data_IF_831108481064
#
_entry.id   IF_831108481064
#
_cell.length_a   1.000
_cell.length_b   1.000
_cell.length_c   1.000
_cell.angle_alpha   90.00
_cell.angle_beta   90.00
_cell.angle_gamma   90.00
#
_symmetry.space_group_name_H-M   'P 1'
#
loop_
_entity.id
_entity.type
_entity.pdbx_description
1 polymer ?
#
# COMPACT_ATOMS: atom_id res chain seq x y z
N UNK A 1 -2.77 -3.24 -25.95
CA UNK A 1 -2.35 -2.76 -27.05
C UNK A 1 -3.98 -1.62 -26.23
N UNK A 2 -5.01 -1.82 -25.95
CA UNK A 2 -5.67 -1.25 -25.05
C UNK A 2 -5.25 -0.63 -23.37
N UNK A 3 -4.85 -1.71 -22.80
CA UNK A 3 -4.41 -1.75 -21.38
C UNK A 3 -2.77 -0.34 -21.53
N UNK A 4 -2.34 -0.38 -22.36
CA UNK A 4 -1.03 0.12 -22.48
C UNK A 4 -1.75 1.83 -22.68
N UNK A 5 -2.65 1.86 -23.74
CA UNK A 5 -2.98 2.97 -24.05
C UNK A 5 -3.44 3.88 -22.90
N UNK A 6 -4.44 3.04 -21.96
CA UNK A 6 -4.71 3.64 -21.10
C UNK A 6 -3.86 3.70 -19.70
N UNK A 7 -2.68 3.05 -19.79
CA UNK A 7 -1.56 3.24 -18.43
C UNK A 7 -0.87 4.55 -19.19
N UNK A 8 -0.71 4.80 -20.46
CA UNK A 8 0.09 6.18 -21.05
C UNK A 8 -0.68 7.36 -21.11
N UNK A 9 -1.93 7.22 -21.47
CA UNK A 9 -3.23 8.18 -21.28
C UNK A 9 -3.17 8.98 -19.68
N UNK A 10 -3.09 8.25 -18.64
CA UNK A 10 -3.07 8.65 -17.39
C UNK A 10 -1.91 8.41 -16.34
N UNK A 11 -1.02 8.05 -17.37
CA UNK A 11 0.35 8.44 -16.59
C UNK A 11 1.76 8.77 -17.75
N UNK A 12 1.12 10.37 -18.24
CA UNK A 12 2.11 10.75 -19.13
C UNK A 12 3.37 10.43 -19.02
N UNK A 13 3.87 10.53 -17.71
CA UNK A 13 5.02 10.81 -17.42
C UNK A 13 5.96 9.34 -17.46
N UNK A 14 5.09 8.42 -17.58
CA UNK A 14 5.78 6.65 -17.41
C UNK A 14 6.69 6.44 -18.51
N UNK A 15 6.51 6.91 -19.62
CA UNK A 15 7.69 7.24 -21.22
C UNK A 15 8.67 8.03 -20.36
N UNK A 16 8.89 8.88 -19.40
CA UNK A 16 10.58 8.91 -19.26
C UNK A 16 11.11 7.91 -18.16
N UNK A 17 10.67 6.99 -17.54
CA UNK A 17 11.53 5.85 -17.05
C UNK A 17 11.95 5.48 -18.01
N UNK A 18 13.05 4.66 -17.37
CA UNK A 18 14.13 3.47 -17.97
C UNK A 18 13.53 2.73 -17.41
N UNK A 19 13.49 1.45 -18.70
CA UNK A 19 13.21 0.37 -18.48
C UNK A 19 13.91 -0.37 -17.47
N UNK A 20 15.23 -0.67 -17.52
CA UNK A 20 16.38 -1.07 -17.14
C UNK A 20 16.12 -0.84 -15.69
N UNK A 21 16.74 0.81 -15.79
CA UNK A 21 16.91 1.23 -13.84
C UNK A 21 15.76 1.56 -13.19
N UNK A 22 14.54 1.87 -13.58
CA UNK A 22 13.30 2.27 -12.90
C UNK A 22 12.26 1.06 -12.80
N UNK A 23 12.23 0.74 -13.98
CA UNK A 23 11.04 0.03 -13.67
C UNK A 23 11.30 -1.83 -13.83
N UNK A 24 12.27 -2.22 -14.07
CA UNK A 24 12.34 -3.88 -14.24
C UNK A 24 12.64 -3.87 -12.59
N UNK A 25 13.40 -3.58 -11.87
CA UNK A 25 13.72 -3.95 -10.71
C UNK A 25 12.34 -3.81 -9.33
N UNK A 26 11.85 -2.60 -9.88
CA UNK A 26 10.04 -2.82 -9.35
C UNK A 26 9.54 -4.00 -9.42
N UNK A 27 8.95 -4.12 -11.07
CA UNK A 27 8.63 -5.44 -11.49
C UNK A 27 8.68 -6.33 -10.82
N UNK A 28 10.14 -6.70 -10.64
CA UNK A 28 10.41 -8.21 -10.36
C UNK A 28 10.36 -8.05 -8.90
N UNK A 29 10.64 -7.30 -7.98
CA UNK A 29 9.94 -7.22 -6.41
C UNK A 29 8.22 -6.97 -5.96
N UNK A 30 7.99 -6.35 -7.07
CA UNK A 30 6.16 -6.51 -7.28
C UNK A 30 5.82 -8.35 -7.54
N UNK A 31 6.36 -8.91 -8.39
CA UNK A 31 6.12 -10.08 -8.76
C UNK A 31 6.14 -11.56 -7.41
N UNK A 32 6.99 -10.52 -6.57
CA UNK A 32 7.48 -11.44 -5.57
C UNK A 32 5.63 -11.63 -4.72
N UNK A 33 5.19 -10.68 -4.80
CA UNK A 33 4.22 -10.03 -3.96
C UNK A 33 3.12 -10.25 -3.95
N UNK A 34 2.86 -10.71 -5.77
CA UNK A 34 1.36 -10.17 -6.53
C UNK A 34 1.66 -11.08 -8.13
N UNK A 35 0.69 -11.72 -8.55
CA UNK A 35 0.46 -12.44 -9.54
C UNK A 35 0.69 -11.35 -10.77
N UNK A 36 1.30 -11.66 -12.07
CA UNK A 36 0.96 -10.89 -12.88
C UNK A 36 -0.53 -10.22 -13.76
N UNK A 37 -1.00 -10.60 -13.16
CA UNK A 37 -3.11 -10.32 -13.34
C UNK A 37 -3.44 -9.79 -12.45
N UNK A 38 -2.77 -9.74 -11.13
CA UNK A 38 -3.01 -9.22 -10.11
C UNK A 38 -2.87 -7.61 -9.81
N UNK A 39 -1.84 -7.54 -10.66
CA UNK A 39 -0.75 -6.63 -10.50
C UNK A 39 -1.35 -5.68 -11.77
N UNK A 40 -1.38 -6.00 -12.78
CA UNK A 40 -1.99 -5.47 -13.73
C UNK A 40 -3.88 -4.87 -13.75
N UNK A 41 -4.76 -5.72 -12.52
CA UNK A 41 -5.39 -4.50 -12.46
C UNK A 41 -5.61 -3.84 -11.53
N UNK A 42 -4.72 -4.18 -10.71
CA UNK A 42 -3.80 -2.25 -9.93
C UNK A 42 -3.41 -1.51 -10.55
N UNK A 43 -2.92 -1.87 -11.57
CA UNK A 43 -2.12 -0.77 -12.06
C UNK A 43 -2.67 0.13 -12.82
N UNK A 44 -3.63 -0.72 -13.99
CA UNK A 44 -5.49 -0.03 -14.37
C UNK A 44 -5.57 1.03 -13.70
N UNK A 45 -6.25 0.59 -12.43
CA UNK A 45 -6.78 1.69 -11.41
C UNK A 45 -6.21 2.57 -10.74
N UNK A 46 -5.01 2.58 -10.70
CA UNK A 46 -3.84 3.43 -10.00
C UNK A 46 -3.05 3.72 -11.23
N UNK A 47 -2.63 3.70 -12.33
CA UNK A 47 -1.43 4.44 -12.85
C UNK A 47 -0.30 5.25 -12.12
N UNK A 48 -0.61 5.88 -11.42
CA UNK A 48 -0.04 6.58 -10.52
C UNK A 48 0.97 6.02 -9.41
N UNK A 49 0.77 4.72 -9.24
CA UNK A 49 1.69 3.61 -8.52
C UNK A 49 3.27 3.90 -9.42
N UNK A 50 2.91 3.28 -10.68
CA UNK A 50 4.40 3.39 -11.43
C UNK A 50 5.50 4.49 -10.85
N UNK A 51 5.16 5.72 -10.58
CA UNK A 51 5.74 6.86 -10.55
C UNK A 51 5.94 6.91 -9.14
N UNK A 52 6.28 6.22 -8.27
CA UNK A 52 7.02 5.67 -6.67
C UNK A 52 8.15 5.48 -6.71
N UNK A 53 9.23 5.44 -6.36
CA UNK A 53 10.83 4.95 -5.97
C UNK A 53 10.47 3.67 -5.92
N UNK A 54 11.34 2.94 -6.38
CA UNK A 54 11.75 1.59 -5.89
C UNK A 54 12.41 2.09 -4.05
N UNK A 55 13.07 2.52 -3.88
CA UNK A 55 13.24 2.80 -2.54
C UNK A 55 11.85 3.27 -1.40
N UNK A 56 10.87 3.97 -2.27
CA UNK A 56 9.60 4.61 -1.52
C UNK A 56 8.96 3.14 -1.62
N UNK A 57 8.64 2.20 -2.51
CA UNK A 57 8.06 1.17 -2.20
C UNK A 57 8.78 -0.02 -1.06
N UNK A 58 9.70 -0.50 -1.30
CA UNK A 58 10.80 -0.80 -0.20
C UNK A 58 10.60 -0.76 1.24
N UNK A 59 10.53 0.84 1.20
CA UNK A 59 10.59 1.14 2.88
C UNK A 59 9.01 1.14 3.50
N UNK A 60 8.22 1.17 2.48
CA UNK A 60 6.82 0.71 3.28
C UNK A 60 6.48 -0.50 3.01
N UNK A 61 7.13 -1.56 2.14
CA UNK A 61 7.01 -3.05 2.52
C UNK A 61 7.71 -3.04 3.92
N UNK A 62 8.88 -3.08 4.20
CA UNK A 62 9.51 -2.71 5.51
C UNK A 62 8.92 -2.47 6.61
N UNK A 63 8.23 -1.33 6.34
CA UNK A 63 7.16 -0.97 7.63
C UNK A 63 6.01 -2.14 7.60
N UNK A 64 5.21 -2.22 6.72
CA UNK A 64 3.77 -2.77 7.09
C UNK A 64 4.65 -4.54 7.35
N UNK A 65 5.82 -5.37 7.24
CA UNK A 65 6.76 -6.22 7.62
C UNK A 65 6.74 -6.24 8.90
N UNK A 66 7.15 -5.10 9.32
CA UNK A 66 7.55 -5.11 10.66
C UNK A 66 6.21 -5.03 11.72
N UNK A 67 5.63 -3.90 11.61
CA UNK A 67 3.96 -3.66 12.43
C UNK A 67 3.33 -5.07 11.90
N UNK A 68 3.61 -5.93 11.36
CA UNK A 68 2.99 -7.19 11.00
C UNK A 68 4.03 -8.12 11.73
N UNK A 69 5.21 -8.16 12.07
CA UNK A 69 6.15 -9.24 12.37
C UNK A 69 5.54 -8.77 14.22
N UNK A 70 5.65 -7.23 14.58
CA UNK A 70 5.74 -6.99 15.84
C UNK A 70 4.13 -7.51 16.67
N UNK A 71 2.86 -7.58 16.01
CA UNK A 71 2.08 -8.07 15.88
C UNK A 71 1.40 -9.47 16.30
N UNK A 72 1.81 -10.52 15.18
CA UNK A 72 2.17 -12.05 14.61
C UNK A 72 2.98 -12.73 15.32
N UNK A 73 4.06 -12.57 15.01
CA UNK A 73 5.55 -12.87 14.53
C UNK A 73 5.34 -13.22 12.73
N UNK A 74 6.53 -14.35 12.25
CA UNK A 74 6.97 -14.54 10.81
C UNK A 74 5.66 -15.23 10.16
N UNK A 75 4.99 -16.06 11.04
CA UNK A 75 4.23 -17.23 10.62
C UNK A 75 2.28 -16.61 9.79
N UNK A 76 2.86 -15.92 9.17
CA UNK A 76 1.75 -15.35 8.20
C UNK A 76 1.59 -15.73 6.91
N UNK A 77 0.38 -16.16 6.45
CA UNK A 77 0.86 -16.69 5.12
C UNK A 77 1.15 -15.95 3.74
N UNK A 78 0.08 -14.69 4.01
CA UNK A 78 1.15 -13.63 3.12
C UNK A 78 0.85 -12.28 3.88
N UNK A 79 2.13 -11.71 3.65
CA UNK A 79 2.13 -10.30 4.21
C UNK A 79 1.30 -9.32 4.14
N UNK A 80 1.38 -8.26 5.26
CA UNK A 80 0.60 -6.89 4.84
C UNK A 80 0.48 -6.30 4.07
N UNK A 81 2.34 -6.03 3.44
CA UNK A 81 2.50 -5.33 2.50
C UNK A 81 2.02 -5.88 1.30
N UNK A 82 1.97 -7.36 1.04
CA UNK A 82 1.12 -7.80 -0.06
C UNK A 82 0.06 -7.82 -0.22
N UNK A 83 -1.10 -7.78 1.28
CA UNK A 83 -2.05 -7.69 1.06
C UNK A 83 -2.56 -6.07 1.03
N UNK A 84 -1.87 -4.94 1.36
CA UNK A 84 -2.43 -4.27 1.18
C UNK A 84 -1.82 -3.30 -0.08
N UNK A 85 -1.10 -4.14 -1.25
CA UNK A 85 -0.80 -3.71 -2.79
C UNK A 85 -1.70 -4.01 -3.40
N UNK A 86 -2.58 -5.56 -2.86
CA UNK A 86 -3.50 -6.23 -3.77
C UNK A 86 -4.59 -5.55 -4.00
N UNK A 87 -5.14 -5.00 -2.90
CA UNK A 87 -6.46 -4.45 -1.89
C UNK A 87 -6.78 -3.12 -2.08
N UNK A 88 -5.61 -2.26 -1.79
CA UNK A 88 -5.32 -0.99 -2.07
C UNK A 88 -4.38 -0.25 -1.95
N UNK A 89 -3.75 -0.89 -3.18
CA UNK A 89 -2.67 0.31 -3.78
C UNK A 89 -2.21 1.55 -3.66
N UNK A 90 -3.51 2.42 -3.76
CA UNK A 90 -3.43 3.51 -3.37
C UNK A 90 -2.36 4.10 -2.42
N UNK A 91 -2.82 3.00 -0.99
CA UNK A 91 -1.97 3.51 0.13
C UNK A 91 -0.75 3.71 0.09
N UNK A 92 0.03 2.78 -0.56
CA UNK A 92 1.42 3.03 -1.17
C UNK A 92 1.72 4.61 -1.69
N UNK A 93 0.94 5.18 -2.47
CA UNK A 93 0.82 6.63 -2.74
C UNK A 93 0.67 7.58 -1.33
N UNK A 94 0.44 7.79 -0.57
CA UNK A 94 -0.09 8.35 0.76
C UNK A 94 1.74 7.93 1.13
N UNK A 95 1.56 9.41 2.21
CA UNK A 95 2.95 9.54 3.22
C UNK A 95 3.19 8.91 3.96
N UNK A 96 4.28 7.89 4.00
CA UNK A 96 4.30 7.05 5.11
C UNK A 96 4.63 7.72 6.53
N UNK A 97 5.25 8.70 6.65
CA UNK A 97 5.50 9.22 8.11
C UNK A 97 3.69 10.25 8.62
N UNK A 98 3.44 11.52 7.43
CA UNK A 98 2.30 12.18 7.35
C UNK A 98 1.00 11.35 7.46
N UNK A 99 0.90 10.15 7.17
CA UNK A 99 0.00 9.09 6.97
C UNK A 99 -0.56 8.16 7.42
N UNK A 100 0.47 7.22 6.54
CA UNK A 100 -0.15 5.87 6.60
C UNK A 100 0.60 5.23 8.60
N UNK A 101 1.70 6.05 8.80
CA UNK A 101 2.44 5.64 10.51
C UNK A 101 0.87 6.35 11.51
N UNK A 102 0.81 7.48 11.45
CA UNK A 102 -0.10 8.33 12.21
C UNK A 102 -1.30 7.25 12.30
N UNK A 103 -1.67 7.23 11.12
CA UNK A 103 -2.93 6.40 11.55
C UNK A 103 -2.67 4.73 11.96
N UNK A 104 -1.88 4.15 11.50
CA UNK A 104 -1.53 3.19 12.37
C UNK A 104 -1.48 3.41 13.77
N UNK A 105 -0.60 4.12 14.45
CA UNK A 105 -0.33 4.89 15.60
C UNK A 105 -1.46 4.95 16.45
N UNK A 106 -2.28 5.58 15.76
CA UNK A 106 -3.99 5.95 16.14
C UNK A 106 -4.76 4.64 16.82
N UNK A 107 -4.91 3.89 15.43
CA UNK A 107 -5.83 2.39 15.38
C UNK A 107 -5.01 1.46 16.67
N UNK A 108 -3.43 1.71 17.05
CA UNK A 108 -2.96 0.60 17.82
C UNK A 108 -3.10 1.11 19.67
N UNK A 109 -3.57 2.20 19.24
CA UNK A 109 -3.75 3.17 20.12
C UNK A 109 -5.19 2.49 21.33
N UNK A 110 -6.29 2.71 19.72
CA UNK A 110 -7.68 2.70 20.46
C UNK A 110 -8.02 1.76 20.64
N UNK A 111 -7.41 0.36 19.48
CA UNK A 111 -7.66 -0.90 20.15
C UNK A 111 -7.06 -1.99 20.07
N UNK A 112 -5.82 -1.59 21.02
CA UNK A 112 -4.08 -3.06 20.59
C UNK A 112 -3.81 -3.41 18.98
N UNK A 113 -2.85 -3.75 19.30
CA UNK A 113 -1.50 -3.64 18.18
C UNK A 113 -2.34 -5.33 17.23
N UNK A 114 -2.19 -5.99 17.92
CA UNK A 114 -3.43 -7.49 17.28
C UNK A 114 -4.20 -6.85 16.71
N UNK A 115 -5.32 -6.26 17.33
CA UNK A 115 -6.35 -6.15 16.79
C UNK A 115 -6.43 -4.81 15.48
N UNK A 116 -5.57 -3.98 15.56
CA UNK A 116 -5.39 -2.87 14.82
C UNK A 116 -4.91 -3.47 13.32
N UNK A 117 -3.82 -4.63 13.70
CA UNK A 117 -3.55 -4.97 12.54
C UNK A 117 -4.34 -6.07 11.49
N UNK A 118 -5.08 -7.10 12.49
CA UNK A 118 -6.39 -7.54 11.75
C UNK A 118 -7.57 -6.90 10.83
N UNK A 119 -7.33 -5.47 11.30
CA UNK A 119 -8.34 -4.92 10.83
C UNK A 119 -7.99 -3.99 9.43
N UNK A 120 -6.69 -3.87 9.72
CA UNK A 120 -5.86 -3.22 8.45
C UNK A 120 -5.88 -4.56 6.97
N UNK A 121 -5.53 -5.92 7.85
CA UNK A 121 -5.68 -7.11 6.45
C UNK A 121 -6.63 -6.94 6.19
N UNK A 122 -8.05 -6.66 6.88
CA UNK A 122 -9.54 -7.04 6.58
C UNK A 122 -9.69 -5.88 5.83
N UNK A 123 -9.49 -4.56 5.77
CA UNK A 123 -10.04 -3.28 5.36
C UNK A 123 -8.49 -2.45 5.24
N UNK A 124 -7.88 -2.39 4.65
CA UNK A 124 -6.38 -1.76 4.42
C UNK A 124 -6.54 -0.53 3.49
N UNK A 125 -8.33 -0.04 3.36
CA UNK A 125 -8.56 1.11 3.09
C UNK A 125 -8.58 1.97 4.31
N UNK A 126 -8.32 1.56 5.08
CA UNK A 126 -8.38 2.78 6.22
C UNK A 126 -7.41 3.64 5.84
N UNK A 127 -6.37 3.39 6.05
CA UNK A 127 -5.16 4.03 5.43
C UNK A 127 -5.55 5.22 4.06
N UNK A 128 -6.46 4.66 3.44
CA UNK A 128 -6.57 6.26 2.83
C UNK A 128 -7.29 7.27 3.20
N UNK A 129 -8.45 7.08 4.35
CA UNK A 129 -8.95 8.02 5.08
C UNK A 129 -7.90 9.21 5.72
N UNK A 130 -8.78 10.32 5.75
CA UNK A 130 -7.64 11.11 6.71
C UNK A 130 -7.88 10.78 7.94
N UNK A 131 -7.08 10.61 8.90
CA UNK A 131 -6.97 10.60 10.32
C UNK A 131 -7.93 11.74 10.87
N UNK A 132 -7.34 12.94 10.89
CA UNK A 132 -8.12 13.84 11.58
C UNK A 132 -9.16 14.16 10.98
N UNK A 133 -9.70 14.03 10.04
CA UNK A 133 -11.05 14.83 9.25
C UNK A 133 -12.15 13.40 8.83
N UNK A 134 -11.67 12.34 9.47
CA UNK A 134 -12.71 10.83 9.00
C UNK A 134 -12.39 9.97 9.81
N UNK A 135 -11.18 9.60 10.21
CA UNK A 135 -10.98 8.05 11.49
C UNK A 135 -11.26 8.73 12.24
N UNK A 136 -10.78 9.96 13.55
CA UNK A 136 -10.55 10.42 14.51
C UNK A 136 -11.88 10.75 14.68
N UNK A 137 -13.25 11.37 13.83
CA UNK A 137 -14.42 11.65 14.72
C UNK A 137 -15.10 10.66 14.87
N UNK A 138 -14.62 9.65 13.79
CA UNK A 138 -15.92 9.08 14.02
C UNK A 138 -15.96 7.83 14.94
N UNK A 139 -14.50 7.65 15.25
CA UNK A 139 -13.67 6.68 16.46
C UNK A 139 -14.47 7.33 17.83
N UNK A 140 -14.30 8.43 17.69
CA UNK A 140 -14.68 9.65 18.90
C UNK A 140 -16.43 9.34 18.67
N UNK A 141 -16.80 9.48 17.74
CA UNK A 141 -18.28 8.77 18.31
C UNK A 141 -18.94 8.27 18.66
N UNK A 142 -18.35 6.76 18.39
CA UNK A 142 -18.91 5.19 18.29
C UNK A 142 -18.42 4.73 19.88
N UNK A 143 -17.43 5.52 20.27
CA UNK A 143 -16.65 5.10 21.73
C UNK A 143 -17.83 6.27 22.61
#
# INVERSE_FOLDING_TARGET
AETTKLLLRRGSNILNLSMEDDLQPKFDLLFTMLTPQQLKKSLIQHPRFLRLSLCNLETKIAYFDAIENNAYGQDRPASLAALVLRKAIAVYTKNLTDNIQPTVEFLCSTWDQPTAISMLRTSPDLLKLSLERNLRPKVEFLH
#
